data_IF_738922995675
#
_entry.id   IF_738922995675
#
_cell.length_a   1.000
_cell.length_b   1.000
_cell.length_c   1.000
_cell.angle_alpha   90.00
_cell.angle_beta   90.00
_cell.angle_gamma   90.00
#
_symmetry.space_group_name_H-M   'P 1'
#
loop_
_entity.id
_entity.type
_entity.pdbx_description
1 polymer ?
#
# COMPACT_ATOMS: atom_id res chain seq x y z
N UNK A 1 -28.60 0.97 31.41
CA UNK A 1 -26.95 0.44 31.41
C UNK A 1 -27.08 -1.09 30.58
N UNK A 2 -28.04 -1.84 30.49
CA UNK A 2 -28.28 -3.19 30.38
C UNK A 2 -28.45 -3.03 28.61
N UNK A 3 -29.28 -2.44 27.71
CA UNK A 3 -29.45 -2.34 26.70
C UNK A 3 -27.79 -2.17 26.33
N UNK A 4 -27.11 -1.28 26.26
CA UNK A 4 -26.03 -0.59 25.46
C UNK A 4 -24.83 -2.02 25.31
N UNK A 5 -25.15 -3.04 26.80
CA UNK A 5 -24.83 -4.57 26.93
C UNK A 5 -24.78 -4.92 25.80
N UNK A 6 -26.35 -4.99 25.72
CA UNK A 6 -27.13 -6.16 24.73
C UNK A 6 -26.52 -5.86 23.08
N UNK A 7 -25.88 -4.42 22.99
CA UNK A 7 -25.53 -4.15 21.23
C UNK A 7 -24.08 -4.13 21.12
N UNK A 8 -23.50 -4.30 22.08
CA UNK A 8 -22.29 -4.53 22.10
C UNK A 8 -22.16 -5.57 21.85
N UNK A 9 -22.63 -6.82 22.38
CA UNK A 9 -22.79 -8.48 22.33
C UNK A 9 -23.03 -8.93 21.30
N UNK A 10 -23.92 -7.97 20.61
CA UNK A 10 -25.24 -8.22 19.48
C UNK A 10 -23.86 -8.24 18.24
N UNK A 11 -23.13 -7.01 18.71
CA UNK A 11 -22.02 -6.31 17.34
C UNK A 11 -20.77 -7.38 17.31
N UNK A 12 -20.26 -8.17 18.81
CA UNK A 12 -19.71 -9.11 18.81
C UNK A 12 -19.81 -10.45 18.19
N UNK A 13 -21.08 -11.08 18.43
CA UNK A 13 -21.57 -12.08 18.07
C UNK A 13 -21.76 -11.94 16.28
N UNK A 14 -22.49 -10.53 15.87
CA UNK A 14 -22.42 -10.76 14.51
C UNK A 14 -21.26 -11.18 13.77
N UNK A 15 -20.03 -10.04 14.39
CA UNK A 15 -18.49 -9.66 14.04
C UNK A 15 -17.71 -11.40 13.86
N UNK A 16 -17.92 -12.52 14.84
CA UNK A 16 -17.62 -13.28 15.26
C UNK A 16 -18.24 -14.45 14.29
N UNK A 17 -19.83 -14.66 13.91
CA UNK A 17 -20.15 -15.31 12.89
C UNK A 17 -19.65 -14.67 11.90
N UNK A 18 -19.63 -13.59 11.45
CA UNK A 18 -18.96 -13.23 9.87
C UNK A 18 -17.69 -13.36 9.74
N UNK A 19 -16.84 -13.94 10.58
CA UNK A 19 -15.55 -14.47 10.46
C UNK A 19 -15.12 -16.05 10.20
N UNK A 20 -16.36 -16.83 11.51
CA UNK A 20 -16.57 -17.88 11.29
C UNK A 20 -16.64 -18.54 9.56
N UNK A 21 -17.69 -17.54 9.10
CA UNK A 21 -17.99 -17.62 7.75
C UNK A 21 -16.70 -17.11 6.82
N UNK A 22 -15.82 -16.94 7.27
CA UNK A 22 -14.70 -16.75 6.26
C UNK A 22 -13.69 -17.55 6.45
N UNK A 23 -13.71 -18.83 6.86
CA UNK A 23 -13.26 -20.07 6.52
C UNK A 23 -14.46 -20.73 5.46
N UNK A 24 -15.17 -20.56 5.26
CA UNK A 24 -16.28 -21.17 4.37
C UNK A 24 -16.71 -20.38 3.21
N UNK A 25 -16.39 -19.16 3.15
CA UNK A 25 -17.02 -18.20 2.05
C UNK A 25 -15.54 -17.62 1.00
N UNK A 26 -15.95 -18.95 0.11
CA UNK A 26 -14.83 -19.18 -1.24
C UNK A 26 -15.18 -17.91 -2.04
N UNK A 27 -16.24 -17.13 -1.91
CA UNK A 27 -16.69 -15.90 -2.35
C UNK A 27 -15.85 -15.01 -2.11
N UNK A 28 -15.20 -14.59 -0.86
CA UNK A 28 -14.77 -13.61 -0.15
C UNK A 28 -13.06 -14.10 -0.50
N UNK A 29 -12.64 -15.19 0.08
CA UNK A 29 -11.47 -15.56 -0.24
C UNK A 29 -10.86 -15.23 -2.52
N UNK A 30 -11.88 -15.97 -3.36
CA UNK A 30 -11.79 -15.49 -4.40
C UNK A 30 -11.25 -14.42 -4.92
N UNK A 31 -12.21 -13.22 -3.98
CA UNK A 31 -12.26 -12.01 -4.52
C UNK A 31 -10.75 -11.11 -3.45
N UNK A 32 -10.08 -11.70 -2.62
CA UNK A 32 -8.91 -11.55 -2.12
C UNK A 32 -8.24 -11.82 -2.77
N UNK A 33 -7.78 -13.11 -3.55
CA UNK A 33 -6.71 -13.50 -4.53
C UNK A 33 -6.98 -12.42 -5.35
N UNK A 34 -7.95 -12.48 -6.07
CA UNK A 34 -8.04 -11.75 -7.52
C UNK A 34 -7.89 -10.11 -7.08
N UNK A 35 -8.22 -9.55 -6.31
CA UNK A 35 -7.26 -8.07 -5.84
C UNK A 35 -6.00 -8.24 -5.05
N UNK A 36 -5.60 -9.14 -4.57
CA UNK A 36 -3.90 -9.50 -4.68
C UNK A 36 -3.47 -9.54 -6.01
N UNK A 37 -3.47 -10.56 -6.82
CA UNK A 37 -3.64 -10.71 -8.44
C UNK A 37 -3.40 -9.06 -9.25
N UNK A 38 -4.35 -8.37 -8.98
CA UNK A 38 -4.60 -7.04 -9.84
C UNK A 38 -3.00 -6.12 -9.19
N UNK A 39 -3.21 -6.19 -8.05
CA UNK A 39 -2.41 -5.40 -6.95
C UNK A 39 -0.41 -5.82 -7.74
N UNK A 40 -0.57 -6.82 -7.24
CA UNK A 40 0.33 -7.75 -8.44
C UNK A 40 1.15 -7.21 -9.69
N UNK A 41 0.13 -7.54 -10.54
CA UNK A 41 -0.11 -7.23 -11.68
C UNK A 41 0.12 -5.63 -11.85
N UNK A 42 0.02 -4.96 -11.25
CA UNK A 42 0.06 -3.36 -11.41
C UNK A 42 1.08 -3.13 -11.02
N UNK A 43 2.04 -3.60 -9.60
CA UNK A 43 3.37 -3.14 -9.12
C UNK A 43 4.63 -4.12 -9.48
N UNK A 44 4.30 -4.91 -9.99
CA UNK A 44 5.41 -5.94 -10.44
C UNK A 44 6.83 -4.67 -11.53
N UNK A 45 5.93 -4.19 -12.46
CA UNK A 45 6.65 -3.75 -13.35
C UNK A 45 6.96 -2.39 -12.76
N UNK A 46 6.98 -1.74 -11.90
CA UNK A 46 7.20 -0.69 -11.69
C UNK A 46 8.39 -1.11 -10.47
N UNK A 47 8.18 -2.41 -9.82
CA UNK A 47 9.06 -2.78 -8.85
C UNK A 47 10.59 -3.17 -9.78
N UNK A 48 10.17 -3.87 -11.25
CA UNK A 48 11.57 -3.89 -11.88
C UNK A 48 12.05 -2.24 -12.72
N UNK A 49 11.18 -1.37 -12.68
CA UNK A 49 12.22 -0.10 -12.89
C UNK A 49 12.70 0.37 -11.59
N UNK A 50 11.87 0.29 -10.52
CA UNK A 50 12.66 0.51 -9.75
C UNK A 50 14.24 -0.20 -9.26
N UNK A 51 14.11 -1.70 -9.89
CA UNK A 51 15.50 -1.93 -10.02
C UNK A 51 16.51 -1.66 -10.52
N UNK A 52 15.87 -1.41 -11.65
CA UNK A 52 16.84 -0.84 -12.79
C UNK A 52 18.14 0.94 -12.45
N UNK A 53 16.66 1.40 -11.97
CA UNK A 53 17.37 2.78 -11.27
C UNK A 53 17.79 2.15 -9.98
N UNK A 54 18.08 1.41 -9.16
CA UNK A 54 18.90 1.25 -7.92
C UNK A 54 20.03 0.91 -8.32
N UNK A 55 20.18 -0.18 -9.23
CA UNK A 55 21.21 -0.40 -9.89
C UNK A 55 21.59 0.59 -11.27
N UNK A 56 21.76 1.69 -11.38
CA UNK A 56 22.36 2.59 -12.01
C UNK A 56 22.60 3.46 -11.36
N UNK A 57 22.41 3.71 -10.32
CA UNK A 57 22.49 4.63 -9.00
C UNK A 57 23.24 3.99 -7.98
N UNK A 58 23.85 2.47 -7.75
CA UNK A 58 24.23 2.05 -7.31
C UNK A 58 24.11 1.65 -5.15
N UNK A 59 22.78 1.71 -5.57
CA UNK A 59 21.76 1.46 -4.07
C UNK A 59 22.08 0.08 -3.82
N UNK A 60 22.70 -0.69 -2.45
CA UNK A 60 22.79 -1.75 -2.27
C UNK A 60 21.95 -1.84 -0.91
N UNK A 61 22.23 -0.90 0.07
CA UNK A 61 21.61 -1.77 1.44
C UNK A 61 20.39 -1.29 2.09
N UNK A 62 20.32 0.00 1.23
CA UNK A 62 19.32 0.45 1.25
C UNK A 62 17.42 -0.32 0.28
N UNK A 63 17.94 -0.48 -0.48
CA UNK A 63 16.89 -1.09 -1.41
C UNK A 63 15.87 -1.29 -1.05
N UNK A 64 15.62 -2.35 0.10
CA UNK A 64 14.50 -2.62 0.86
C UNK A 64 13.04 -1.50 1.38
N UNK A 65 14.34 -0.03 1.66
CA UNK A 65 13.74 1.10 2.22
C UNK A 65 12.61 2.07 0.51
N UNK A 66 13.30 1.41 -0.65
CA UNK A 66 13.30 2.42 -1.70
C UNK A 66 11.97 1.62 -2.50
N UNK A 67 11.65 0.30 -2.04
CA UNK A 67 11.03 -0.64 -2.45
C UNK A 67 9.51 -0.53 -1.66
N UNK A 68 9.77 -0.37 -0.11
CA UNK A 68 8.56 -0.06 0.72
C UNK A 68 7.97 1.37 0.18
N UNK A 69 9.18 2.44 -0.04
CA UNK A 69 8.72 3.91 -0.65
C UNK A 69 7.81 3.58 -1.89
N UNK A 70 8.28 2.70 -2.68
CA UNK A 70 7.85 2.56 -3.79
C UNK A 70 6.15 2.43 -3.63
N UNK A 71 5.93 0.97 -3.08
CA UNK A 71 4.57 0.52 -2.56
C UNK A 71 3.63 1.31 -1.84
N UNK A 72 4.03 2.55 -1.08
CA UNK A 72 3.60 3.70 -0.56
C UNK A 72 2.38 4.54 -1.28
N UNK A 73 3.59 4.97 -2.00
CA UNK A 73 3.34 5.83 -2.98
C UNK A 73 2.23 5.24 -4.41
N UNK A 74 2.66 3.73 -4.88
CA UNK A 74 1.80 3.43 -5.72
C UNK A 74 0.40 3.23 -5.02
N UNK A 75 0.07 2.89 -3.69
CA UNK A 75 -1.09 2.81 -2.67
C UNK A 75 -1.84 3.98 -2.81
N UNK A 76 -1.47 4.81 -2.53
CA UNK A 76 -2.07 6.25 -2.30
C UNK A 76 -2.49 6.93 -3.82
N UNK A 77 -1.68 6.46 -4.56
CA UNK A 77 -1.85 6.62 -5.91
C UNK A 77 -3.42 5.92 -6.57
N UNK A 78 -3.50 4.78 -6.08
CA UNK A 78 -4.67 4.02 -6.35
C UNK A 78 -6.00 4.33 -5.11
N UNK A 79 -5.69 5.69 -4.45
CA UNK A 79 -6.50 5.72 -3.05
C UNK A 79 -7.35 7.35 -3.12
N UNK A 80 -6.27 8.13 -3.93
CA UNK A 80 -6.24 9.03 -3.41
C UNK A 80 -6.38 10.02 -5.40
N UNK A 81 -6.81 11.31 -5.39
CA UNK A 81 -6.59 11.94 -6.95
C UNK A 81 -6.34 13.65 -6.40
N UNK A 82 -5.36 13.91 -7.54
CA UNK A 82 -5.23 15.41 -7.27
C UNK A 82 -4.78 16.01 -6.25
N UNK A 83 -4.89 17.26 -5.89
CA UNK A 83 -4.57 17.70 -4.62
C UNK A 83 -3.76 17.11 -3.65
N UNK A 84 -5.13 15.93 -3.15
CA UNK A 84 -5.18 15.52 -1.73
C UNK A 84 -3.75 14.09 -2.15
N UNK A 85 -3.86 13.96 -2.98
CA UNK A 85 -2.54 12.95 -3.90
C UNK A 85 -1.17 13.42 -3.33
N UNK A 86 -0.85 14.65 -3.88
CA UNK A 86 -0.08 15.38 -3.93
C UNK A 86 0.76 16.05 -2.67
N UNK A 87 -0.40 16.55 -1.88
CA UNK A 87 -0.32 16.40 -0.33
C UNK A 87 0.12 14.89 0.69
N UNK A 88 -0.56 14.00 0.34
CA UNK A 88 0.08 12.56 0.95
C UNK A 88 1.62 12.71 -0.06
N UNK A 89 2.12 12.49 -0.89
CA UNK A 89 3.21 12.72 -1.36
C UNK A 89 4.01 13.04 -0.50
N UNK A 90 4.05 14.27 -0.68
CA UNK A 90 4.83 15.14 -0.11
C UNK A 90 5.46 14.73 1.23
N UNK A 91 4.23 14.53 1.41
CA UNK A 91 4.35 14.15 3.24
C UNK A 91 4.98 12.56 3.43
N UNK A 92 4.87 11.32 2.68
CA UNK A 92 5.77 10.46 2.28
C UNK A 92 7.39 10.70 2.27
N UNK A 93 7.66 11.80 1.08
CA UNK A 93 9.22 12.36 0.55
C UNK A 93 9.54 12.50 1.87
N UNK A 94 9.21 13.50 2.15
CA UNK A 94 9.66 13.82 4.01
C UNK A 94 9.78 13.25 5.26
N UNK A 95 9.02 12.03 5.38
CA UNK A 95 8.93 10.79 6.03
C UNK A 95 10.23 10.35 5.80
N UNK A 96 10.53 9.90 4.59
CA UNK A 96 11.46 8.81 3.59
C UNK A 96 13.00 9.59 3.93
N UNK A 97 13.13 10.58 3.69
CA UNK A 97 14.14 11.64 3.49
C UNK A 97 15.05 11.92 5.37
N UNK A 98 13.90 12.05 6.30
CA UNK A 98 14.03 11.87 7.62
C UNK A 98 14.65 10.52 7.62
N UNK A 99 14.39 9.70 7.42
CA UNK A 99 14.97 8.20 7.55
C UNK A 99 16.56 7.98 6.61
N UNK A 100 16.81 9.30 5.91
CA UNK A 100 18.52 8.84 5.25
C UNK A 100 17.87 8.43 3.67
N UNK A 101 16.84 8.33 3.35
CA UNK A 101 17.07 8.16 1.92
C UNK A 101 17.37 9.52 0.95
N UNK A 102 18.22 9.01 0.06
CA UNK A 102 18.00 10.28 -1.12
C UNK A 102 17.13 11.07 -1.70
N UNK A 103 16.43 12.42 -1.55
CA UNK A 103 15.23 13.03 -2.15
C UNK A 103 15.28 12.92 -3.59
N UNK A 104 16.08 12.98 -4.50
CA UNK A 104 17.00 12.45 -5.69
C UNK A 104 16.07 11.65 -6.74
N UNK A 105 16.19 10.36 -5.47
CA UNK A 105 15.51 8.87 -5.68
C UNK A 105 14.33 9.00 -5.50
N UNK A 106 13.64 9.07 -4.48
CA UNK A 106 12.36 9.15 -4.17
C UNK A 106 11.35 10.12 -4.83
N UNK A 107 12.07 11.21 -5.88
CA UNK A 107 11.05 11.95 -6.47
C UNK A 107 11.55 11.16 -7.75
N UNK A 108 12.26 10.90 -8.17
CA UNK A 108 12.22 9.78 -9.67
C UNK A 108 11.32 8.65 -9.20
N UNK A 109 11.11 7.96 -8.08
CA UNK A 109 10.13 6.91 -7.79
C UNK A 109 8.59 7.30 -8.07
N UNK A 110 8.31 8.58 -7.49
CA UNK A 110 7.58 9.28 -7.54
C UNK A 110 7.03 9.10 -8.89
N UNK A 111 7.86 9.62 -9.96
CA UNK A 111 7.76 9.90 -11.38
C UNK A 111 7.11 8.47 -11.99
N UNK A 112 8.19 7.39 -11.76
CA UNK A 112 8.16 5.84 -11.87
C UNK A 112 6.07 5.79 -11.81
N UNK A 113 5.84 5.93 -10.70
CA UNK A 113 4.29 6.05 -10.36
C UNK A 113 3.23 6.38 -11.08
N UNK A 114 3.38 7.77 -11.11
CA UNK A 114 2.89 8.36 -12.23
C UNK A 114 2.94 8.72 -13.43
N UNK A 115 3.81 7.55 -14.08
CA UNK A 115 3.75 7.53 -15.37
C UNK A 115 3.58 6.09 -16.43
N UNK A 116 2.34 5.73 -15.06
CA UNK A 116 1.57 4.60 -15.07
C UNK A 116 0.17 4.99 -15.80
#
# INVERSE_FOLDING_TARGET
MMKKINEKLNKRIKNYKENIDLKLNKKKKEKMVANFKNYLLGILPLEEKLKALLDKYGVLDERFFYYAYLREIYSLANKYQKKTLEKEIALRIKKWEARGLKKSLLLKIKSIVKGK
#
